data_IF_048435996588
#
_entry.id   IF_048435996588
#
_cell.length_a   1.000
_cell.length_b   1.000
_cell.length_c   1.000
_cell.angle_alpha   90.00
_cell.angle_beta   90.00
_cell.angle_gamma   90.00
#
_symmetry.space_group_name_H-M   'P 1'
#
loop_
_entity.id
_entity.type
_entity.pdbx_description
1 polymer ?
#
# COMPACT_ATOMS: atom_id res chain seq x y z
N UNK A 1 48.84 -7.13 -40.17
CA UNK A 1 47.65 -6.70 -41.17
C UNK A 1 46.47 -7.05 -40.48
N UNK A 2 45.68 -5.82 -40.10
CA UNK A 2 44.64 -5.52 -39.19
C UNK A 2 43.45 -6.11 -40.70
N UNK A 3 42.87 -7.28 -40.54
CA UNK A 3 41.52 -8.06 -41.47
C UNK A 3 40.43 -6.71 -41.05
N UNK A 4 39.78 -5.96 -42.02
CA UNK A 4 38.41 -5.42 -42.16
C UNK A 4 37.74 -5.30 -41.70
N UNK A 5 36.87 -5.17 -40.64
CA UNK A 5 35.16 -5.37 -40.84
C UNK A 5 34.62 -5.09 -41.71
N UNK A 6 33.76 -5.97 -42.41
CA UNK A 6 32.81 -4.90 -43.56
C UNK A 6 31.53 -4.83 -42.60
N UNK A 7 31.01 -3.96 -43.37
CA UNK A 7 29.89 -3.06 -43.11
C UNK A 7 28.42 -3.84 -42.78
N UNK A 8 28.70 -5.15 -43.38
CA UNK A 8 27.02 -5.72 -43.17
C UNK A 8 27.02 -6.26 -41.50
N UNK A 9 27.20 -6.14 -40.94
CA UNK A 9 27.32 -6.36 -39.33
C UNK A 9 26.42 -5.38 -38.53
N UNK A 10 25.49 -4.51 -39.20
CA UNK A 10 25.26 -3.47 -38.85
C UNK A 10 23.62 -3.65 -39.30
N UNK A 11 23.37 -4.53 -40.16
CA UNK A 11 21.98 -4.51 -40.85
C UNK A 11 21.28 -6.02 -40.06
N UNK A 12 21.57 -6.63 -39.70
CA UNK A 12 20.93 -7.39 -39.24
C UNK A 12 19.65 -7.64 -38.74
N UNK A 13 18.76 -8.40 -39.36
CA UNK A 13 17.13 -7.97 -38.96
C UNK A 13 16.88 -8.12 -37.27
N UNK A 14 16.08 -8.01 -36.46
CA UNK A 14 15.82 -8.01 -34.91
C UNK A 14 15.41 -9.92 -34.95
N UNK A 15 16.20 -10.65 -34.42
CA UNK A 15 15.61 -11.75 -34.10
C UNK A 15 14.02 -11.42 -33.35
N UNK A 16 13.20 -12.15 -34.21
CA UNK A 16 11.70 -11.97 -33.50
C UNK A 16 11.62 -12.51 -32.06
N UNK A 17 11.10 -11.72 -31.01
CA UNK A 17 11.20 -11.72 -29.32
C UNK A 17 9.97 -12.92 -29.62
N UNK A 18 10.57 -14.15 -29.23
CA UNK A 18 9.47 -15.04 -28.35
C UNK A 18 8.38 -14.61 -27.70
N UNK A 19 6.95 -14.38 -28.45
CA UNK A 19 5.82 -13.50 -27.56
C UNK A 19 5.39 -14.05 -25.67
N UNK A 20 6.27 -13.75 -25.12
CA UNK A 20 5.88 -13.71 -23.83
C UNK A 20 4.65 -13.77 -23.70
N UNK A 21 3.24 -14.90 -23.58
CA UNK A 21 2.28 -14.86 -23.32
C UNK A 21 1.58 -13.98 -22.69
N UNK A 22 1.03 -13.05 -22.72
CA UNK A 22 0.09 -12.47 -21.96
C UNK A 22 -1.05 -13.29 -21.42
N UNK A 23 -1.15 -13.96 -20.33
CA UNK A 23 -2.38 -14.43 -19.66
C UNK A 23 -3.09 -13.19 -19.54
N UNK A 24 -4.50 -13.42 -19.98
CA UNK A 24 -5.65 -12.33 -19.66
C UNK A 24 -6.22 -12.73 -18.90
N UNK A 25 -5.66 -12.05 -17.85
CA UNK A 25 -6.15 -12.37 -15.91
C UNK A 25 -7.54 -12.09 -15.95
N UNK A 26 -8.25 -11.12 -17.12
CA UNK A 26 -9.71 -10.94 -17.12
C UNK A 26 -10.50 -12.26 -17.39
N UNK A 27 -9.47 -13.41 -18.10
CA UNK A 27 -10.08 -14.94 -18.53
C UNK A 27 -9.63 -15.95 -17.42
N UNK A 28 -8.51 -15.35 -17.10
CA UNK A 28 -7.78 -16.70 -15.76
C UNK A 28 -8.46 -17.06 -14.89
N UNK A 29 -8.96 -18.46 -14.69
CA UNK A 29 -10.12 -18.96 -13.42
C UNK A 29 -9.04 -18.52 -12.28
N UNK A 30 -9.96 -17.89 -11.20
CA UNK A 30 -8.51 -17.80 -10.27
C UNK A 30 -8.72 -19.37 -9.52
N UNK A 31 -7.04 -19.15 -8.86
CA UNK A 31 -6.91 -20.69 -8.30
C UNK A 31 -6.99 -21.00 -6.95
N UNK A 32 -8.36 -20.15 -6.46
CA UNK A 32 -9.60 -20.75 -5.14
C UNK A 32 -9.66 -19.26 -5.00
N UNK A 33 -10.40 -19.13 -3.37
CA UNK A 33 -10.88 -17.98 -2.60
C UNK A 33 -9.97 -17.77 -1.46
N UNK A 34 -10.02 -16.58 -0.64
CA UNK A 34 -10.18 -16.57 0.63
C UNK A 34 -11.00 -16.18 0.99
N UNK A 35 -11.77 -17.04 2.01
CA UNK A 35 -12.50 -16.93 2.87
C UNK A 35 -12.54 -16.34 4.51
N UNK A 36 -13.36 -15.62 4.86
CA UNK A 36 -13.88 -15.32 5.98
C UNK A 36 -14.90 -15.06 6.59
N UNK A 37 -15.52 -15.21 7.98
CA UNK A 37 -16.86 -14.54 7.94
C UNK A 37 -16.63 -12.64 7.72
N UNK A 38 -15.58 -12.44 8.14
CA UNK A 38 -15.54 -10.53 8.29
C UNK A 38 -15.46 -10.28 6.85
N UNK A 39 -15.53 -11.05 5.40
CA UNK A 39 -15.06 -10.48 4.63
C UNK A 39 -16.59 -10.39 3.90
N UNK A 40 -16.96 -9.46 3.14
CA UNK A 40 -18.32 -9.01 2.16
C UNK A 40 -18.38 -10.36 1.53
N UNK A 41 -17.60 -10.73 0.68
CA UNK A 41 -17.46 -11.98 -0.28
C UNK A 41 -16.24 -12.25 -0.38
N UNK A 42 -16.21 -13.85 -0.75
CA UNK A 42 -14.47 -14.68 -1.04
C UNK A 42 -13.83 -13.49 -1.93
N UNK A 43 -12.64 -13.64 -1.78
CA UNK A 43 -11.47 -12.70 -2.20
C UNK A 43 -10.54 -13.92 -3.53
N UNK A 44 -10.49 -13.50 -4.48
CA UNK A 44 -10.31 -14.86 -5.49
C UNK A 44 -8.63 -14.64 -5.01
N UNK A 45 -8.15 -15.54 -5.05
CA UNK A 45 -6.85 -15.88 -5.18
C UNK A 45 -5.64 -15.30 -6.44
N UNK A 46 -4.93 -14.85 -6.26
CA UNK A 46 -4.04 -14.38 -7.87
C UNK A 46 -3.89 -15.77 -8.41
N UNK A 47 -4.27 -15.57 -9.97
CA UNK A 47 -3.82 -16.72 -11.32
C UNK A 47 -2.12 -17.15 -10.64
N UNK A 48 -2.25 -18.40 -10.95
CA UNK A 48 -1.02 -19.15 -10.35
C UNK A 48 0.45 -18.38 -10.94
N UNK A 49 0.42 -17.52 -12.26
CA UNK A 49 1.51 -16.95 -12.91
C UNK A 49 1.84 -16.34 -12.34
N UNK A 50 1.02 -14.96 -11.88
CA UNK A 50 1.36 -13.99 -11.34
C UNK A 50 1.86 -14.33 -9.74
N UNK A 51 0.88 -15.06 -8.75
CA UNK A 51 1.54 -15.73 -7.54
C UNK A 51 2.82 -16.02 -7.55
N UNK A 52 3.20 -17.06 -8.60
CA UNK A 52 4.47 -17.70 -8.55
C UNK A 52 5.70 -16.56 -8.88
N UNK A 53 5.47 -15.20 -9.65
CA UNK A 53 6.47 -14.42 -9.88
C UNK A 53 6.52 -13.47 -8.93
N UNK A 54 5.59 -12.85 -8.21
CA UNK A 54 5.80 -12.34 -6.78
C UNK A 54 6.78 -13.28 -5.74
N UNK A 55 6.33 -14.20 -5.59
CA UNK A 55 7.12 -14.95 -4.26
C UNK A 55 8.53 -15.40 -5.06
N UNK A 56 8.76 -15.85 -6.19
CA UNK A 56 10.17 -16.35 -6.63
C UNK A 56 11.06 -15.62 -7.41
N UNK A 57 10.25 -14.15 -7.90
CA UNK A 57 11.20 -13.36 -9.01
C UNK A 57 11.00 -12.25 -8.38
N UNK A 58 11.22 -11.48 -7.57
CA UNK A 58 10.89 -10.27 -6.88
C UNK A 58 12.16 -10.35 -5.77
N UNK A 59 12.56 -8.58 -5.24
CA UNK A 59 12.56 -7.79 -6.33
C UNK A 59 12.96 -7.66 -7.87
N UNK A 60 11.99 -6.86 -8.58
CA UNK A 60 12.58 -6.74 -10.48
C UNK A 60 13.91 -6.04 -10.26
N UNK A 61 14.36 -5.14 -8.97
CA UNK A 61 15.13 -4.61 -9.33
C UNK A 61 15.77 -4.15 -7.74
N UNK A 62 17.03 -4.20 -7.44
CA UNK A 62 17.23 -3.97 -5.75
C UNK A 62 17.08 -2.54 -5.32
N UNK A 63 16.72 -2.36 -4.28
CA UNK A 63 16.24 -0.90 -3.94
C UNK A 63 17.11 0.19 -4.28
N UNK A 64 17.29 1.16 -4.33
CA UNK A 64 18.21 2.48 -4.77
C UNK A 64 17.95 3.08 -2.70
N UNK A 65 18.86 3.23 -2.06
CA UNK A 65 18.90 4.18 -0.78
C UNK A 65 18.41 5.48 -1.18
N UNK A 66 17.46 5.76 -0.38
CA UNK A 66 17.69 7.81 -0.51
C UNK A 66 17.27 8.58 1.23
N UNK A 67 18.89 8.72 1.44
CA UNK A 67 19.04 8.66 2.70
C UNK A 67 20.17 10.37 2.81
N UNK A 68 20.34 10.67 2.35
CA UNK A 68 20.77 12.05 1.61
C UNK A 68 20.13 13.19 2.31
N UNK A 69 19.39 13.11 3.16
CA UNK A 69 18.03 14.10 3.74
C UNK A 69 18.85 14.06 5.42
N UNK A 70 17.95 15.07 5.97
CA UNK A 70 18.43 14.63 7.34
C UNK A 70 17.22 14.01 7.93
N UNK A 71 17.65 12.51 8.82
CA UNK A 71 16.12 11.71 9.39
C UNK A 71 15.68 11.04 8.51
N UNK A 72 16.21 11.05 7.29
CA UNK A 72 15.52 10.01 6.03
C UNK A 72 16.03 8.30 5.69
N UNK A 73 15.37 7.86 5.90
CA UNK A 73 15.47 6.18 5.84
C UNK A 73 14.61 5.98 4.68
N UNK A 74 15.00 5.48 3.27
CA UNK A 74 14.00 5.11 2.55
C UNK A 74 14.73 4.02 1.34
N UNK A 75 14.23 2.77 0.84
CA UNK A 75 14.36 2.22 -0.38
C UNK A 75 13.71 2.48 -1.28
N UNK A 76 14.01 3.23 -2.48
CA UNK A 76 13.33 3.04 -2.97
C UNK A 76 13.53 1.77 -4.87
N UNK A 77 12.20 0.96 -4.69
CA UNK A 77 12.36 -0.11 -5.84
C UNK A 77 11.74 0.54 -7.34
N UNK A 78 12.36 0.61 -8.38
CA UNK A 78 11.73 1.43 -9.57
C UNK A 78 12.01 0.35 -10.67
N UNK A 79 11.49 -1.01 -11.04
CA UNK A 79 10.45 -1.01 -10.16
C UNK A 79 10.43 -2.09 -9.01
N UNK A 80 9.75 -2.53 -7.88
CA UNK A 80 8.97 -4.24 -7.79
C UNK A 80 9.03 -4.62 -8.12
N UNK A 81 7.79 -4.52 -8.96
CA UNK A 81 6.83 -5.37 -9.64
C UNK A 81 7.30 -4.87 -10.98
N UNK A 82 7.72 -6.52 -11.82
CA UNK A 82 7.62 -5.57 -13.38
C UNK A 82 6.28 -5.68 -13.86
N UNK A 83 6.10 -4.37 -15.10
CA UNK A 83 5.29 -3.48 -15.02
C UNK A 83 3.67 -4.08 -15.63
N UNK A 84 4.50 -5.06 -16.45
CA UNK A 84 3.55 -6.42 -17.16
C UNK A 84 2.80 -6.81 -16.26
N UNK A 85 3.30 -7.39 -15.19
CA UNK A 85 2.45 -7.83 -13.91
C UNK A 85 2.05 -7.38 -12.81
N UNK A 86 2.65 -5.78 -12.81
CA UNK A 86 2.12 -4.50 -12.13
C UNK A 86 0.59 -4.09 -12.80
N UNK A 87 0.38 -4.26 -13.69
CA UNK A 87 -0.80 -3.73 -14.69
C UNK A 87 -1.46 -5.20 -14.07
N UNK A 88 -1.57 -6.31 -14.47
CA UNK A 88 -2.13 -7.51 -13.79
C UNK A 88 -2.95 -7.36 -12.52
N UNK A 89 -1.79 -7.08 -11.90
CA UNK A 89 -1.77 -7.10 -9.82
C UNK A 89 -3.13 -6.33 -10.19
N UNK A 90 -3.01 -4.58 -10.51
CA UNK A 90 -3.62 -3.56 -10.52
C UNK A 90 -5.36 -3.88 -10.85
N UNK A 91 -5.88 -4.50 -12.28
CA UNK A 91 -7.01 -4.84 -12.35
C UNK A 91 -7.43 -6.12 -11.84
N UNK A 92 -7.00 -6.99 -11.43
CA UNK A 92 -7.03 -7.90 -10.26
C UNK A 92 -7.78 -7.56 -9.18
N UNK A 93 -6.66 -6.38 -8.40
CA UNK A 93 -7.06 -5.90 -6.95
C UNK A 93 -8.09 -5.00 -6.81
N UNK A 94 -8.08 -4.26 -8.11
CA UNK A 94 -9.41 -3.95 -8.25
C UNK A 94 -10.90 -4.24 -8.41
N UNK A 95 -10.90 -4.90 -9.00
CA UNK A 95 -12.06 -6.09 -9.31
C UNK A 95 -12.30 -7.10 -7.80
N UNK A 96 -11.11 -7.14 -7.06
CA UNK A 96 -11.50 -8.51 -6.11
C UNK A 96 -11.62 -8.09 -4.75
N UNK A 97 -11.42 -6.74 -4.48
CA UNK A 97 -11.43 -6.36 -3.09
C UNK A 97 -13.03 -5.05 -3.01
N UNK A 98 -13.07 -6.11 -1.61
CA UNK A 98 -14.13 -4.60 -1.28
C UNK A 98 -13.70 -3.20 -0.50
N UNK A 99 -14.01 -2.73 -1.26
CA UNK A 99 -14.12 -1.13 -0.63
C UNK A 99 -14.71 -0.21 -0.54
N UNK A 100 -14.25 1.10 0.24
CA UNK A 100 -15.14 1.32 1.24
C UNK A 100 -14.84 3.21 0.92
N UNK A 101 -16.06 4.26 0.98
CA UNK A 101 -15.86 5.35 1.02
C UNK A 101 -16.07 5.80 2.88
N UNK A 102 -15.38 6.37 3.59
CA UNK A 102 -15.51 6.18 5.15
C UNK A 102 -15.62 7.85 5.33
N UNK A 103 -16.88 7.91 5.70
CA UNK A 103 -16.91 9.24 6.81
C UNK A 103 -17.02 9.34 8.16
N UNK A 104 -16.51 10.28 8.33
CA UNK A 104 -16.33 10.79 10.20
C UNK A 104 -16.25 12.16 10.31
N UNK A 105 -16.55 12.73 11.42
CA UNK A 105 -15.64 13.76 11.54
C UNK A 105 -14.36 13.62 12.76
N UNK A 106 -13.80 14.99 12.23
CA UNK A 106 -12.66 15.31 13.28
C UNK A 106 -12.80 16.83 13.57
N UNK A 107 -12.28 16.90 15.24
CA UNK A 107 -12.96 17.81 16.17
C UNK A 107 -11.25 18.16 16.37
N UNK A 108 -11.05 19.38 15.86
CA UNK A 108 -9.27 20.34 15.95
C UNK A 108 -9.64 21.66 16.04
N UNK A 109 -9.32 22.32 17.59
CA UNK A 109 -9.05 23.14 17.82
C UNK A 109 -10.71 24.14 17.94
N UNK A 110 -11.65 23.58 18.64
CA UNK A 110 -12.78 23.22 18.53
C UNK A 110 -13.96 23.42 17.48
N UNK A 111 -13.69 23.00 16.02
CA UNK A 111 -14.29 23.36 15.01
C UNK A 111 -14.18 21.71 14.62
N UNK A 112 -15.48 21.72 14.07
CA UNK A 112 -15.96 20.04 13.64
C UNK A 112 -15.43 20.50 12.46
N UNK A 113 -14.59 19.10 11.67
CA UNK A 113 -15.12 19.24 10.43
C UNK A 113 -15.54 17.90 9.63
N UNK A 114 -16.54 17.63 8.93
CA UNK A 114 -17.43 16.34 8.56
C UNK A 114 -16.12 15.45 7.16
N UNK A 115 -15.47 14.54 6.86
CA UNK A 115 -14.78 14.26 6.04
C UNK A 115 -15.06 13.04 5.51
N UNK A 116 -15.27 12.96 3.86
CA UNK A 116 -15.95 12.03 3.49
C UNK A 116 -14.15 11.32 2.38
N UNK A 117 -13.51 10.47 3.01
CA UNK A 117 -12.45 9.59 2.21
C UNK A 117 -12.26 10.13 1.20
N UNK A 118 -11.25 10.94 0.69
CA UNK A 118 -11.27 11.50 -0.82
C UNK A 118 -10.49 10.47 -1.87
N UNK A 119 -10.74 9.46 -1.44
CA UNK A 119 -9.92 8.07 -2.16
C UNK A 119 -10.81 7.18 -1.55
N UNK A 120 -10.74 5.42 -1.92
CA UNK A 120 -11.29 4.44 -1.66
C UNK A 120 -10.71 3.61 -0.60
N UNK A 121 -10.94 2.88 0.05
CA UNK A 121 -9.94 1.60 1.18
C UNK A 121 -10.48 1.02 1.38
N UNK A 122 -9.41 0.10 1.87
CA UNK A 122 -9.98 -1.70 2.23
C UNK A 122 -8.86 -1.29 3.28
N UNK A 123 -8.78 -2.32 4.40
CA UNK A 123 -7.99 -3.04 5.22
C UNK A 123 -8.03 -4.35 5.75
N UNK A 124 -6.78 -4.78 5.89
CA UNK A 124 -6.84 -6.66 6.29
C UNK A 124 -5.77 -6.69 7.21
N UNK A 125 -5.82 -7.06 8.55
CA UNK A 125 -4.75 -7.66 9.32
C UNK A 125 -5.53 -7.64 10.62
N UNK A 126 -4.46 -7.93 11.51
CA UNK A 126 -4.64 -8.07 13.14
C UNK A 126 -3.21 -7.75 13.64
N UNK A 127 -3.56 -6.79 14.95
CA UNK A 127 -2.36 -6.42 15.63
C UNK A 127 -1.70 -7.51 16.22
N UNK A 128 -0.69 -7.03 16.33
CA UNK A 128 0.92 -7.90 17.09
C UNK A 128 0.10 -9.25 18.69
N UNK A 129 -0.68 -8.47 19.01
CA UNK A 129 -1.40 -8.96 20.07
C UNK A 129 -2.05 -10.34 19.88
N UNK A 130 -2.60 -10.18 18.73
CA UNK A 130 -3.51 -10.97 18.42
C UNK A 130 -3.25 -11.94 16.91
N UNK A 131 -3.83 -12.98 16.39
CA UNK A 131 -3.80 -14.29 15.18
C UNK A 131 -5.23 -14.89 14.88
N UNK A 132 -5.04 -15.20 13.63
CA UNK A 132 -6.05 -15.65 13.20
C UNK A 132 -5.60 -17.16 13.79
N UNK A 133 -6.32 -18.05 14.12
CA UNK A 133 -6.22 -19.26 14.78
C UNK A 133 -6.48 -20.41 13.25
N UNK A 134 -6.62 -21.59 13.42
CA UNK A 134 -7.26 -22.08 12.09
C UNK A 134 -8.77 -21.99 12.29
N UNK A 135 -8.97 -21.96 11.36
CA UNK A 135 -11.00 -21.25 11.27
C UNK A 135 -11.09 -20.57 11.02
N UNK A 136 -10.40 -19.12 11.38
CA UNK A 136 -10.58 -17.58 11.29
C UNK A 136 -10.82 -17.68 12.50
N UNK A 137 -10.98 -17.66 13.52
CA UNK A 137 -10.98 -17.20 15.29
C UNK A 137 -9.82 -16.24 15.63
N UNK A 138 -10.35 -15.25 15.70
CA UNK A 138 -9.31 -14.10 16.82
C UNK A 138 -8.70 -14.93 18.13
N UNK A 139 -7.39 -15.47 18.31
CA UNK A 139 -6.78 -15.97 19.31
C UNK A 139 -5.77 -14.62 20.09
N UNK A 140 -5.25 -14.71 20.61
CA UNK A 140 -3.89 -14.27 21.89
C UNK A 140 -3.08 -14.42 21.30
N UNK A 141 -2.54 -14.03 20.57
CA UNK A 141 -0.43 -14.51 20.03
C UNK A 141 -0.34 -15.22 21.12
N UNK A 142 0.18 -15.09 22.27
CA UNK A 142 0.85 -15.39 23.00
C UNK A 142 0.24 -16.67 23.71
N UNK A 143 -1.27 -16.81 24.54
CA UNK A 143 -1.66 -17.66 25.02
C UNK A 143 -2.57 -18.54 23.91
N UNK A 144 -2.95 -18.31 22.67
CA UNK A 144 -3.79 -18.87 22.30
C UNK A 144 -5.40 -19.13 22.47
N UNK A 145 -5.85 -18.24 23.97
CA UNK A 145 -7.21 -17.99 24.24
C UNK A 145 -7.93 -17.52 23.42
N UNK A 146 -9.19 -17.75 23.07
CA UNK A 146 -10.09 -17.02 22.23
C UNK A 146 -10.49 -15.58 22.50
N UNK A 147 -10.21 -14.86 21.52
CA UNK A 147 -10.67 -13.44 22.07
C UNK A 147 -12.25 -13.45 21.67
N UNK A 148 -13.21 -12.21 22.36
CA UNK A 148 -14.47 -12.50 22.20
C UNK A 148 -14.51 -11.62 21.06
N UNK A 149 -15.40 -11.64 20.64
CA UNK A 149 -15.74 -10.91 19.01
C UNK A 149 -17.05 -9.80 19.26
N UNK A 150 -17.76 -9.68 20.49
CA UNK A 150 -18.94 -8.98 20.67
C UNK A 150 -19.03 -9.02 22.89
N UNK A 151 -20.05 -8.00 22.96
CA UNK A 151 -20.07 -7.45 23.77
C UNK A 151 -19.36 -7.14 24.68
N UNK A 152 -19.00 -6.77 25.81
CA UNK A 152 -18.29 -5.64 26.30
C UNK A 152 -16.53 -6.49 26.28
N UNK A 153 -16.68 -8.06 26.30
CA UNK A 153 -15.83 -8.49 26.45
C UNK A 153 -14.85 -8.51 24.87
N UNK A 154 -15.65 -8.29 24.03
CA UNK A 154 -14.94 -7.86 22.52
C UNK A 154 -14.25 -7.12 22.31
N UNK A 155 -14.50 -5.48 23.46
CA UNK A 155 -13.36 -4.49 23.27
C UNK A 155 -13.32 -4.26 22.15
N UNK A 156 -11.96 -3.52 21.24
CA UNK A 156 -11.57 -3.07 20.53
C UNK A 156 -12.14 -3.84 18.93
N UNK A 157 -12.16 -5.18 18.73
CA UNK A 157 -12.21 -6.23 17.66
C UNK A 157 -13.82 -6.08 17.65
N UNK A 158 -14.50 -5.88 18.39
CA UNK A 158 -15.97 -6.40 18.56
C UNK A 158 -16.97 -5.06 17.52
N UNK A 159 -16.12 -3.93 17.62
CA UNK A 159 -16.55 -2.96 16.96
C UNK A 159 -16.35 -3.00 15.80
N UNK A 160 -15.23 -3.64 15.05
CA UNK A 160 -14.91 -3.69 13.99
C UNK A 160 -14.45 -5.16 13.50
N UNK A 161 -14.68 -6.43 13.30
CA UNK A 161 -14.06 -7.02 13.10
C UNK A 161 -12.97 -7.52 12.22
N UNK A 162 -11.72 -7.88 12.87
CA UNK A 162 -10.75 -8.01 12.03
C UNK A 162 -10.32 -8.84 10.72
N UNK A 163 -10.34 -8.70 9.76
CA UNK A 163 -10.02 -9.53 8.96
C UNK A 163 -8.78 -9.90 8.43
N UNK A 164 -8.53 -11.39 8.12
CA UNK A 164 -7.31 -12.09 7.84
C UNK A 164 -6.43 -11.04 6.39
N UNK A 165 -5.39 -11.12 6.02
CA UNK A 165 -4.74 -10.38 4.84
C UNK A 165 -5.39 -11.76 3.75
N UNK A 166 -6.00 -11.51 3.15
CA UNK A 166 -6.42 -12.43 1.71
C UNK A 166 -4.91 -12.90 1.54
N UNK A 167 -4.81 -13.94 0.82
CA UNK A 167 -3.74 -14.97 -0.25
C UNK A 167 -2.87 -13.76 -0.97
N UNK A 168 -4.43 -13.10 -1.88
CA UNK A 168 -3.80 -12.28 -3.05
C UNK A 168 -2.79 -11.17 -2.65
N UNK A 169 -2.86 -10.65 -1.35
CA UNK A 169 -2.29 -9.38 -0.81
C UNK A 169 -1.06 -10.15 0.22
N UNK A 170 -1.51 -11.01 1.04
CA UNK A 170 -0.21 -11.78 1.59
C UNK A 170 0.96 -12.27 0.79
N UNK A 171 0.77 -12.95 -0.45
CA UNK A 171 1.79 -13.19 -1.32
C UNK A 171 2.78 -12.37 -1.36
N UNK A 172 2.40 -11.17 -1.65
CA UNK A 172 2.76 -9.37 -1.65
C UNK A 172 3.76 -9.50 -0.85
N UNK A 173 3.14 -9.03 0.68
CA UNK A 173 3.80 -9.05 1.46
C UNK A 173 4.75 -10.23 2.13
N UNK A 174 4.29 -11.20 2.05
CA UNK A 174 5.56 -12.10 1.86
C UNK A 174 6.76 -12.07 1.57
N UNK A 175 6.58 -11.50 0.07
CA UNK A 175 7.74 -11.32 -0.95
C UNK A 175 8.62 -10.15 -0.20
N UNK A 176 7.70 -9.08 0.42
CA UNK A 176 8.35 -7.67 0.64
C UNK A 176 8.83 -8.29 2.09
N UNK A 177 8.73 -8.95 3.00
CA UNK A 177 9.15 -9.28 4.20
C UNK A 177 10.73 -10.24 3.86
N UNK A 178 10.45 -11.08 2.49
CA UNK A 178 11.71 -11.39 2.10
C UNK A 178 13.01 -10.13 1.66
N UNK A 179 12.81 -9.81 1.16
CA UNK A 179 13.17 -8.76 0.15
C UNK A 179 13.85 -7.45 1.19
N UNK A 180 13.07 -7.68 2.58
CA UNK A 180 13.75 -6.19 3.12
C UNK A 180 13.62 -6.71 4.55
N UNK A 181 13.12 -7.71 5.05
CA UNK A 181 13.97 -8.01 6.48
C UNK A 181 12.53 -7.69 7.38
N UNK A 182 12.29 -6.75 6.70
CA UNK A 182 10.88 -6.28 7.74
C UNK A 182 9.83 -6.97 8.00
N UNK A 183 9.08 -6.62 9.30
CA UNK A 183 7.44 -7.89 9.09
C UNK A 183 6.87 -7.04 9.36
N UNK A 184 5.59 -7.19 8.52
CA UNK A 184 3.75 -6.58 8.48
C UNK A 184 2.99 -7.75 8.92
N UNK A 185 1.87 -7.08 9.41
CA UNK A 185 0.71 -7.59 10.20
C UNK A 185 -0.95 -6.87 9.31
N UNK A 186 -0.25 -5.83 9.11
CA UNK A 186 -2.14 -4.67 8.50
C UNK A 186 -1.08 -4.72 7.14
N UNK A 187 -2.21 -4.52 6.12
CA UNK A 187 -2.47 -4.26 4.48
C UNK A 187 -3.48 -3.12 4.41
N UNK A 188 -3.20 -2.20 4.56
CA UNK A 188 -4.42 -1.11 4.01
C UNK A 188 -3.60 -0.48 2.48
N UNK A 189 -5.42 -0.84 1.21
CA UNK A 189 -4.99 -0.55 0.34
C UNK A 189 -5.86 0.85 -0.42
N UNK A 190 -5.47 1.75 -0.76
CA UNK A 190 -6.13 2.99 -1.02
C UNK A 190 -6.51 3.07 -2.61
N UNK A 191 -7.22 3.26 -3.01
CA UNK A 191 -7.69 3.22 -4.56
C UNK A 191 -8.31 5.12 -4.72
N UNK A 192 -7.25 5.67 -5.37
CA UNK A 192 -6.92 6.86 -5.87
C UNK A 192 -8.00 6.98 -7.31
N UNK A 193 -9.03 6.97 -7.75
CA UNK A 193 -9.99 6.78 -8.90
C UNK A 193 -9.64 7.73 -10.06
N UNK A 194 -9.16 8.97 -9.38
CA UNK A 194 -8.86 9.94 -10.15
C UNK A 194 -8.08 10.78 -10.12
N UNK A 195 -7.60 11.90 -10.47
CA UNK A 195 -6.76 13.31 -10.32
C UNK A 195 -6.95 13.95 -8.73
N UNK A 196 -7.91 13.75 -8.68
CA UNK A 196 -9.34 14.59 -7.94
C UNK A 196 -8.63 14.01 -6.48
N UNK A 197 -8.51 12.85 -6.61
CA UNK A 197 -8.52 11.82 -5.17
C UNK A 197 -7.14 12.41 -4.39
N UNK A 198 -7.17 12.33 -3.36
CA UNK A 198 -5.71 12.47 -2.50
C UNK A 198 -5.37 12.23 -1.46
N UNK A 199 -4.49 12.70 -0.74
CA UNK A 199 -4.25 12.24 0.61
C UNK A 199 -3.02 13.80 1.20
N UNK A 200 -3.56 14.57 2.25
CA UNK A 200 -3.15 15.51 2.44
C UNK A 200 -1.17 15.24 3.15
N UNK A 201 -0.82 16.07 3.26
CA UNK A 201 0.68 15.58 4.51
C UNK A 201 0.33 15.27 5.38
N UNK A 202 0.75 14.12 5.96
CA UNK A 202 0.54 13.08 6.81
C UNK A 202 1.90 12.24 7.36
N UNK A 203 1.63 11.92 8.68
CA UNK A 203 3.20 11.09 8.56
C UNK A 203 2.38 9.86 9.46
N UNK A 204 2.75 8.54 9.20
CA UNK A 204 2.43 7.23 9.97
C UNK A 204 2.92 7.02 11.34
N UNK A 205 2.81 8.39 11.85
CA UNK A 205 3.49 8.15 13.78
C UNK A 205 2.60 7.97 14.53
N UNK A 206 1.48 7.56 14.39
CA UNK A 206 0.46 6.79 15.11
C UNK A 206 1.54 5.64 16.33
N UNK A 207 0.98 6.01 17.34
CA UNK A 207 1.92 5.18 18.79
C UNK A 207 1.89 3.49 18.67
N UNK A 208 0.18 3.28 17.93
CA UNK A 208 0.64 1.86 17.85
C UNK A 208 1.24 1.70 16.87
N UNK A 209 1.75 1.89 15.91
CA UNK A 209 2.70 1.73 14.81
C UNK A 209 4.18 1.32 15.45
N UNK A 210 4.95 1.50 16.92
CA UNK A 210 5.92 1.96 17.34
C UNK A 210 6.70 2.86 17.34
N UNK A 211 8.12 2.85 18.01
CA UNK A 211 8.88 3.88 17.81
C UNK A 211 9.57 4.39 16.08
N UNK A 212 9.75 3.54 15.46
CA UNK A 212 10.17 3.43 13.87
C UNK A 212 9.53 2.37 13.03
N UNK A 213 8.35 2.56 12.57
CA UNK A 213 7.80 1.99 12.11
C UNK A 213 8.33 1.73 10.50
N UNK A 214 8.64 0.72 10.09
CA UNK A 214 8.55 0.20 8.21
C UNK A 214 7.24 0.33 8.20
N UNK A 215 7.28 1.05 6.39
CA UNK A 215 6.19 1.43 6.28
C UNK A 215 6.51 0.46 4.55
N UNK A 216 5.47 -0.44 4.07
CA UNK A 216 6.26 -0.52 2.27
C UNK A 216 4.82 -0.05 1.60
N UNK A 217 5.35 0.70 0.83
CA UNK A 217 4.12 1.15 0.28
C UNK A 217 4.12 1.19 -1.56
N UNK A 218 3.64 0.17 -1.99
CA UNK A 218 3.40 -0.14 -3.39
C UNK A 218 2.21 0.81 -3.86
N UNK A 219 2.59 1.27 -5.44
CA UNK A 219 2.10 2.28 -6.01
C UNK A 219 1.74 0.90 -7.68
N UNK A 220 0.45 0.91 -8.09
CA UNK A 220 -0.04 0.44 -9.01
C UNK A 220 -0.58 1.08 -9.90
N UNK A 221 -0.96 1.13 -11.23
CA UNK A 221 -1.76 1.83 -11.94
C UNK A 221 -0.89 3.27 -12.55
N UNK A 222 -1.69 4.14 -12.02
CA UNK A 222 -1.50 5.60 -12.92
C UNK A 222 -0.35 6.09 -12.14
N UNK A 223 0.68 6.83 -12.77
CA UNK A 223 1.74 7.47 -11.85
C UNK A 223 0.70 8.74 -11.19
N UNK A 224 1.84 8.92 -10.10
CA UNK A 224 1.12 10.07 -9.19
C UNK A 224 2.52 10.07 -8.52
N UNK A 225 2.62 11.74 -8.14
CA UNK A 225 3.91 12.44 -7.24
C UNK A 225 3.08 12.20 -5.76
N UNK A 226 4.33 11.46 -5.49
CA UNK A 226 4.95 11.17 -3.66
C UNK A 226 5.80 12.32 -3.42
N UNK A 227 4.86 13.40 -2.43
CA UNK A 227 5.83 14.40 -2.01
C UNK A 227 6.03 14.26 -0.69
N UNK A 228 7.23 14.28 -0.46
CA UNK A 228 7.84 14.16 0.90
C UNK A 228 8.72 16.14 1.58
N UNK A 229 8.14 16.14 2.30
CA UNK A 229 8.72 17.33 3.28
C UNK A 229 9.04 16.87 4.92
N UNK A 230 10.39 17.46 5.47
CA UNK A 230 10.44 17.61 6.83
C UNK A 230 9.19 18.24 7.48
N UNK A 231 9.18 17.56 8.73
CA UNK A 231 8.32 18.33 9.73
C UNK A 231 9.29 19.96 10.09
N UNK A 232 9.11 21.00 10.11
CA UNK A 232 9.45 22.14 10.32
C UNK A 232 9.72 21.90 11.69
N UNK A 233 11.44 22.46 12.15
CA UNK A 233 11.71 22.38 13.69
C UNK A 233 11.03 23.96 13.87
N UNK A 234 10.48 24.23 14.85
CA UNK A 234 9.95 25.63 14.63
C UNK A 234 11.44 26.49 15.01
N UNK A 235 11.31 27.20 13.95
CA UNK A 235 12.92 28.72 14.54
C UNK A 235 12.09 29.15 15.63
N UNK A 236 12.71 29.17 16.66
CA UNK A 236 13.12 30.02 17.51
C UNK A 236 13.86 30.93 16.83
N UNK A 237 12.88 32.12 16.25
CA UNK A 237 13.73 33.43 16.25
C UNK A 237 13.48 34.12 17.50
N UNK A 238 15.27 33.85 17.94
CA UNK A 238 15.85 34.94 18.63
C UNK A 238 17.29 34.02 19.28
N UNK A 239 18.59 34.76 18.53
CA UNK A 239 19.30 34.79 18.49
C UNK A 239 20.63 33.81 19.52
N UNK A 240 20.31 32.72 18.24
CA UNK A 240 21.47 31.58 18.40
C UNK A 240 21.90 31.90 17.12
N UNK A 241 23.12 32.29 16.46
CA UNK A 241 24.31 32.26 15.70
C UNK A 241 25.40 31.48 16.82
N UNK A 242 25.86 29.97 16.48
CA UNK A 242 27.14 29.90 16.49
C UNK A 242 27.09 28.89 15.55
N UNK A 243 28.06 28.14 15.24
CA UNK A 243 28.00 27.10 13.92
C UNK A 243 27.45 25.75 14.39
N UNK A 244 27.01 25.21 13.92
CA UNK A 244 26.68 24.12 13.05
C UNK A 244 26.23 23.47 11.76
N UNK A 245 26.44 22.38 10.78
CA UNK A 245 26.09 22.18 9.62
C UNK A 245 24.75 22.23 9.41
N UNK A 246 23.70 23.07 9.52
CA UNK A 246 22.16 23.13 9.58
C UNK A 246 21.71 23.10 8.18
N UNK A 247 22.08 22.21 7.48
CA UNK A 247 21.68 21.77 6.56
C UNK A 247 19.60 21.57 5.94
N UNK A 248 19.38 22.66 5.71
CA UNK A 248 18.16 22.61 5.35
C UNK A 248 17.62 21.46 4.35
N UNK A 249 16.25 20.77 5.13
CA UNK A 249 16.04 19.30 4.97
C UNK A 249 15.42 20.02 3.38
N UNK A 250 15.58 19.41 1.90
CA UNK A 250 14.94 19.83 1.29
C UNK A 250 13.97 18.51 0.78
N UNK A 251 12.63 19.29 0.41
CA UNK A 251 11.26 18.97 0.31
C UNK A 251 11.99 17.85 -1.22
N UNK A 252 11.20 16.70 -0.90
CA UNK A 252 11.51 15.19 -2.46
C UNK A 252 10.00 15.28 -3.06
N UNK A 253 10.06 14.79 -4.27
CA UNK A 253 9.10 14.84 -5.19
C UNK A 253 9.72 12.98 -5.87
N UNK A 254 8.84 12.10 -5.85
CA UNK A 254 9.02 10.69 -6.62
C UNK A 254 7.86 10.28 -7.42
N UNK A 255 8.30 10.42 -8.37
CA UNK A 255 6.62 10.26 -9.65
C UNK A 255 6.90 8.72 -9.78
N UNK A 256 5.79 7.83 -8.45
CA UNK A 256 5.88 6.79 -8.87
C UNK A 256 4.88 6.21 -9.51
N UNK A 257 5.46 5.12 -10.42
CA UNK A 257 4.84 4.67 -11.36
C UNK A 257 3.85 3.14 -11.10
N UNK A 258 3.80 2.25 -12.05
CA UNK A 258 2.97 0.95 -11.49
C UNK A 258 4.49 0.11 -11.58
N UNK A 259 4.07 -0.58 -10.32
CA UNK A 259 4.94 -1.34 -10.20
C UNK A 259 6.16 -1.26 -9.12
N UNK A 260 6.36 0.28 -8.86
CA UNK A 260 7.11 0.88 -7.94
C UNK A 260 7.09 0.53 -6.54
N UNK A 261 7.64 0.51 -5.58
CA UNK A 261 7.58 0.43 -3.91
C UNK A 261 8.76 1.18 -3.43
N UNK A 262 7.82 2.15 -2.37
CA UNK A 262 8.99 2.67 -1.36
C UNK A 262 9.14 2.31 -0.50
N UNK A 263 9.63 1.98 0.87
CA UNK A 263 10.11 1.25 1.91
C UNK A 263 10.42 2.77 2.65
N UNK A 264 9.55 2.90 3.95
CA UNK A 264 9.95 3.95 4.66
C UNK A 264 10.63 3.38 5.98
N UNK A 265 11.88 4.05 6.54
CA UNK A 265 11.79 3.55 7.93
C UNK A 265 12.48 4.29 9.13
N UNK A 266 13.47 3.67 10.07
CA UNK A 266 13.86 4.65 11.29
C UNK A 266 13.17 5.97 11.72
N UNK A 267 14.03 7.19 11.34
CA UNK A 267 13.32 8.31 12.04
C UNK A 267 12.17 9.36 10.82
N UNK A 268 12.01 8.00 9.78
CA UNK A 268 11.15 8.73 8.36
C UNK A 268 9.86 9.22 9.00
N UNK A 269 9.10 8.22 9.78
CA UNK A 269 7.68 8.94 10.10
C UNK A 269 7.33 10.05 11.37
N UNK A 270 8.63 10.27 12.11
CA UNK A 270 8.85 10.97 13.39
C UNK A 270 9.15 12.33 12.29
N UNK A 271 9.39 12.57 11.99
CA UNK A 271 10.77 13.70 11.14
C UNK A 271 10.00 14.64 9.61
N UNK A 272 9.07 13.50 8.60
CA UNK A 272 8.95 13.56 7.80
C UNK A 272 7.68 13.62 7.58
N UNK A 273 6.41 14.39 6.39
CA UNK A 273 5.52 14.20 6.29
C UNK A 273 5.19 13.61 4.74
N UNK A 274 4.48 13.21 4.34
CA UNK A 274 4.15 12.78 2.30
C UNK A 274 2.84 12.88 2.57
N UNK A 275 2.79 12.92 1.12
CA UNK A 275 1.13 13.18 0.36
C UNK A 275 1.25 12.78 -0.66
N UNK A 276 0.07 12.64 -1.56
CA UNK A 276 -0.08 12.31 -2.92
C UNK A 276 -1.23 13.67 -3.02
N UNK A 277 -0.62 14.67 -3.81
CA UNK A 277 -1.45 15.98 -4.58
C UNK A 277 -2.83 15.64 -5.59
N UNK A 278 -3.94 16.42 -5.43
CA UNK A 278 -4.18 16.35 -6.79
C UNK A 278 -3.86 16.57 -7.82
N UNK A 279 -4.24 16.27 -8.95
CA UNK A 279 -3.72 16.73 -10.05
C UNK A 279 -4.83 16.87 -10.77
N UNK A 280 -4.47 17.49 -12.49
CA UNK A 280 -5.70 17.98 -13.38
C UNK A 280 -4.99 17.27 -14.45
N UNK A 281 -5.62 16.44 -15.25
CA UNK A 281 -5.48 16.17 -16.56
C UNK A 281 -5.15 14.62 -17.19
N UNK A 282 -4.41 14.07 -17.79
CA UNK A 282 -4.97 13.00 -18.85
C UNK A 282 -4.72 11.67 -17.94
N UNK A 283 -4.00 11.58 -16.57
CA UNK A 283 -3.91 10.35 -16.16
C UNK A 283 -4.87 9.64 -15.76
N UNK A 284 -6.55 10.27 -15.94
CA UNK A 284 -7.47 9.43 -15.84
C UNK A 284 -7.78 7.83 -16.38
N UNK A 285 -6.98 8.13 -17.87
CA UNK A 285 -7.43 7.03 -18.71
C UNK A 285 -7.27 5.18 -17.88
N UNK A 286 -6.22 5.20 -16.89
CA UNK A 286 -5.62 4.36 -16.97
C UNK A 286 -6.04 3.38 -16.01
N UNK A 287 -7.57 4.15 -15.60
CA UNK A 287 -8.13 3.74 -14.34
C UNK A 287 -7.88 3.97 -13.13
N UNK A 288 -6.97 5.06 -12.79
CA UNK A 288 -7.10 5.60 -11.60
C UNK A 288 -5.37 4.57 -10.95
N UNK A 289 -5.28 4.64 -9.61
CA UNK A 289 -3.91 4.41 -8.88
C UNK A 289 -4.20 3.19 -7.81
N UNK A 290 -4.11 2.25 -7.74
CA UNK A 290 -4.03 1.44 -6.42
C UNK A 290 -2.73 2.08 -5.24
N UNK A 291 -2.66 2.11 -4.21
CA UNK A 291 -1.51 2.15 -3.17
C UNK A 291 -1.97 1.17 -2.07
N UNK A 292 -0.82 -0.18 -2.07
CA UNK A 292 -1.10 -1.21 -1.07
C UNK A 292 0.41 -0.70 -0.39
N UNK A 293 -0.12 -0.35 1.33
CA UNK A 293 0.89 -0.34 2.17
C UNK A 293 0.35 -1.01 3.40
N UNK A 294 2.18 -1.65 3.76
CA UNK A 294 2.41 -3.10 4.62
C UNK A 294 2.59 -2.28 5.69
N UNK A 295 1.94 -2.42 6.81
CA UNK A 295 2.58 -2.01 8.37
C UNK A 295 2.65 -2.84 9.15
N UNK A 296 3.15 -2.71 10.94
CA UNK A 296 2.71 -3.46 11.89
C UNK A 296 2.65 -2.88 13.15
N UNK A 297 0.83 -3.38 13.24
CA UNK A 297 0.18 -2.62 14.63
C UNK A 297 0.79 -3.25 15.68
N UNK A 298 0.93 -2.60 16.84
CA UNK A 298 2.05 -3.63 17.77
C UNK A 298 0.97 -3.78 18.94
N UNK A 299 -0.33 -2.75 19.14
CA UNK A 299 -1.43 -2.86 20.14
C UNK A 299 -3.09 -3.17 18.98
N UNK A 300 -3.79 -3.79 19.80
CA UNK A 300 -5.33 -3.61 20.10
C UNK A 300 -5.86 -2.05 19.35
N UNK A 301 -5.17 -1.34 20.20
CA UNK A 301 -5.84 0.45 19.70
C UNK A 301 -5.71 0.20 18.11
N UNK A 302 -4.36 -0.63 17.53
CA UNK A 302 -4.19 0.41 15.86
C UNK A 302 -4.96 -0.69 15.22
N UNK A 303 -5.73 -1.80 16.04
CA UNK A 303 -6.74 -2.82 14.85
C UNK A 303 -8.06 -2.08 14.74
N UNK A 304 -8.15 -1.14 16.46
CA UNK A 304 -9.49 -0.46 16.17
C UNK A 304 -9.51 0.88 15.23
N UNK A 305 -8.17 1.77 15.46
CA UNK A 305 -8.14 2.66 14.38
C UNK A 305 -7.85 2.71 12.80
N UNK A 306 -7.33 1.63 12.71
CA UNK A 306 -7.31 1.25 10.91
C UNK A 306 -8.83 0.84 10.03
N UNK A 307 -9.36 0.05 11.25
CA UNK A 307 -10.62 -0.42 10.54
C UNK A 307 -12.17 0.80 10.70
N UNK A 308 -11.87 1.76 12.14
CA UNK A 308 -12.53 2.99 12.19
C UNK A 308 -12.36 3.88 10.99
N UNK A 309 -11.11 3.92 10.53
CA UNK A 309 -11.14 5.19 9.64
C UNK A 309 -10.66 4.31 7.83
N UNK A 310 -11.01 2.87 7.49
CA UNK A 310 -10.52 2.58 6.51
C UNK A 310 -11.75 2.09 5.86
N UNK A 311 -12.78 1.30 6.47
CA UNK A 311 -13.59 0.52 6.64
C UNK A 311 -15.28 1.20 7.06
N UNK A 312 -15.12 1.14 8.15
CA UNK A 312 -16.00 1.62 9.47
C UNK A 312 -17.36 0.87 8.97
N UNK A 313 -18.98 1.23 9.59
CA UNK A 313 -19.67 0.64 9.23
C UNK A 313 -20.48 1.20 7.72
N UNK A 314 -20.05 1.70 6.79
CA UNK A 314 -20.07 2.45 5.68
C UNK A 314 -20.65 0.98 4.55
N UNK A 315 -21.44 1.29 3.58
CA UNK A 315 -21.20 0.35 2.36
C UNK A 315 -20.09 -0.09 1.61
N UNK A 316 -20.22 -1.33 1.09
CA UNK A 316 -19.29 -1.92 0.69
C UNK A 316 -19.82 -1.36 -0.90
N UNK A 317 -17.96 -1.35 -1.50
CA UNK A 317 -18.33 -1.05 -2.74
C UNK A 317 -17.23 -2.31 -3.56
N UNK A 318 -17.56 -2.68 -5.06
CA UNK A 318 -17.05 -3.09 -6.07
C UNK A 318 -16.88 -2.26 -7.16
N UNK A 319 -15.39 -2.44 -8.07
CA UNK A 319 -15.70 -1.89 -9.35
C UNK A 319 -16.27 -2.88 -10.06
N UNK A 320 -17.17 -2.29 -10.62
CA UNK A 320 -17.80 -2.41 -12.30
C UNK A 320 -17.11 -2.43 -13.07
N UNK A 321 -16.35 -3.05 -14.44
CA UNK A 321 -15.67 -3.24 -15.22
C UNK A 321 -16.17 -2.61 -16.49
N UNK A 322 -17.56 -2.95 -16.80
CA UNK A 322 -18.86 -2.39 -18.23
C UNK A 322 -18.26 -1.17 -17.42
N UNK A 323 -19.07 -0.22 -16.58
CA UNK A 323 -19.34 0.87 -16.28
C UNK A 323 -18.18 2.18 -15.77
N UNK A 324 -16.55 1.16 -15.69
CA UNK A 324 -14.97 1.61 -15.17
C UNK A 324 -15.97 2.15 -14.22
N UNK A 325 -16.40 2.42 -13.05
CA UNK A 325 -16.72 2.67 -11.70
C UNK A 325 -17.07 1.91 -10.64
N UNK A 326 -16.87 2.62 -9.77
CA UNK A 326 -16.83 2.15 -7.86
C UNK A 326 -18.43 2.39 -7.40
N UNK A 327 -19.37 0.90 -7.67
CA UNK A 327 -20.55 0.32 -7.53
C UNK A 327 -20.93 0.27 -6.01
N UNK A 328 -21.73 0.58 -5.16
CA UNK A 328 -21.96 -0.06 -4.28
C UNK A 328 -22.76 -2.03 -4.00
N UNK A 329 -21.80 -2.50 -3.60
CA UNK A 329 -22.10 -3.85 -3.73
C UNK A 329 -23.54 -4.80 -2.73
N UNK A 330 -24.46 -4.95 -3.64
CA UNK A 330 -26.03 -5.33 -2.50
C UNK A 330 -25.37 -6.60 -3.13
N UNK A 331 -25.49 -7.44 -2.20
CA UNK A 331 -25.24 -9.27 -1.69
C UNK A 331 -26.35 -9.78 -2.68
#
# INVERSE_FOLDING_TARGET
MSKRRTIDAFFGSPKPKKPRGEVDVDNATPAGHSTHAAYPFPIPHLPASIGAELLESLPARPGRAIDDQPDLDLLYFEPYVPRSTAQQLFRFLRSSLPFYRVEYDIRRGGISTHIRTPRWTTVFGVDDTSRFAEGGAVVDARTGARVPMTGDGGGHYAKYPPRPIPKCLDDLRRSTEAATGCKFNFCLVNYYASGSDSISFHSDDERFLGPRPAIASFSLGARRDFLMKHKSVPNLADGAADGDDQREAKSLKLPLGSGDMILMRGRTQTNWLHSIPKRSGKDEQDGGRINITFRRAMVKAGSANYYNYNVNTGPVYRWDSVNREMKQWNP
#
